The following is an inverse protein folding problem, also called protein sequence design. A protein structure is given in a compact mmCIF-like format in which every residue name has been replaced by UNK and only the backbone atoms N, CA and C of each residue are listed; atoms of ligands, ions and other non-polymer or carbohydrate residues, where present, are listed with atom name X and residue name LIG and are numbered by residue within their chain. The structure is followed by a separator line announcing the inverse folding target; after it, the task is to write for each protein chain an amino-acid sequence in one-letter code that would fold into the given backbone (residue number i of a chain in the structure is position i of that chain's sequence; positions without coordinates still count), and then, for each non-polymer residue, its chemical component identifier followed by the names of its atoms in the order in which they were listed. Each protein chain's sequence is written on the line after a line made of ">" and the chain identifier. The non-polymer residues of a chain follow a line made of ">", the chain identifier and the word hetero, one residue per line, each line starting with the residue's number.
data_IF_548735829056
#
_entry.id   IF_548735829056
#
_cell.length_a   1.000
_cell.length_b   1.000
_cell.length_c   1.000
_cell.angle_alpha   90.00
_cell.angle_beta   90.00
_cell.angle_gamma   90.00
#
_symmetry.space_group_name_H-M   'P 1'
#
loop_
_entity.id
_entity.type
_entity.pdbx_description
1 polymer ?
#
# COMPACT_ATOMS: atom_id res chain seq x y z
N UNK A 1 -7.26 15.86 9.22
CA UNK A 1 -7.22 14.46 8.46
C UNK A 1 -7.02 13.74 9.16
N UNK A 2 -7.39 12.49 9.22
CA UNK A 2 -6.78 11.31 9.77
C UNK A 2 -5.42 10.78 9.50
N UNK A 3 -4.37 11.44 10.23
CA UNK A 3 -2.83 11.25 9.86
C UNK A 3 -2.42 9.19 9.65
N UNK A 4 -3.48 8.08 10.44
CA UNK A 4 -3.27 6.98 10.15
C UNK A 4 -3.69 6.41 9.50
N UNK A 5 -4.92 6.79 9.00
CA UNK A 5 -5.96 6.53 7.42
C UNK A 5 -4.57 7.06 6.49
N UNK A 6 -4.55 8.10 6.43
CA UNK A 6 -3.34 8.68 5.52
C UNK A 6 -2.11 7.68 5.16
N UNK A 7 -1.65 7.42 6.37
CA UNK A 7 -0.33 6.44 6.63
C UNK A 7 -0.75 5.52 6.03
N UNK A 8 -1.69 4.54 5.94
CA UNK A 8 -2.19 3.07 6.05
C UNK A 8 -2.06 3.02 4.19
N UNK A 9 -2.61 4.47 3.90
CA UNK A 9 -3.13 4.03 2.34
C UNK A 9 -1.88 4.59 2.14
N UNK A 10 -1.26 5.19 1.99
CA UNK A 10 0.16 5.38 1.28
C UNK A 10 1.80 4.06 1.25
N UNK A 11 1.39 3.77 2.69
CA UNK A 11 1.69 2.05 2.58
C UNK A 11 1.12 1.02 1.80
N UNK A 12 -0.63 1.27 1.22
CA UNK A 12 -0.65 0.34 0.61
C UNK A 12 -0.05 -0.49 -0.91
N UNK A 13 0.87 0.91 -1.17
CA UNK A 13 1.74 0.93 -2.64
C UNK A 13 3.05 -0.14 -2.16
N UNK A 14 2.75 -0.40 -0.99
CA UNK A 14 4.36 -1.29 -0.63
C UNK A 14 5.71 -0.42 -1.18
N UNK A 15 6.70 -1.26 -1.34
CA UNK A 15 8.01 -0.68 -0.79
C UNK A 15 8.28 -0.16 -2.60
N UNK A 16 6.91 0.51 -3.11
CA UNK A 16 6.92 1.90 -4.17
C UNK A 16 7.88 3.29 -3.63
N UNK A 17 7.60 3.21 -2.29
CA UNK A 17 7.12 4.66 -2.20
C UNK A 17 9.06 5.26 -1.57
N UNK A 18 9.31 6.66 -2.19
CA UNK A 18 10.35 7.22 -1.74
C UNK A 18 9.83 8.26 -0.73
N UNK A 19 11.16 8.94 -0.56
CA UNK A 19 10.88 9.71 0.99
C UNK A 19 10.83 11.27 -0.05
N UNK A 20 11.03 11.16 -1.14
CA UNK A 20 10.57 12.53 -2.14
C UNK A 20 8.63 12.06 -1.93
N UNK A 21 8.79 11.36 -2.67
CA UNK A 21 6.92 10.67 -2.73
C UNK A 21 6.06 10.53 -1.88
N UNK A 22 6.84 10.29 -0.46
CA UNK A 22 5.63 10.54 0.41
C UNK A 22 5.50 12.00 1.08
N UNK A 23 6.78 12.57 0.70
CA UNK A 23 6.90 14.06 0.67
C UNK A 23 5.55 15.05 0.53
N UNK A 24 5.44 14.98 -0.90
CA UNK A 24 4.78 15.09 -1.38
C UNK A 24 3.10 14.33 -1.34
N UNK A 25 2.78 13.16 -0.88
CA UNK A 25 1.30 12.52 -0.25
C UNK A 25 0.69 12.82 0.67
N UNK A 26 1.91 13.57 1.56
CA UNK A 26 1.38 14.05 3.04
C UNK A 26 1.18 15.22 3.20
N UNK A 27 1.61 16.10 1.63
CA UNK A 27 0.80 17.44 1.70
C UNK A 27 2.05 18.41 2.22
N UNK A 28 3.07 17.96 2.06
CA UNK A 28 4.53 18.37 2.12
C UNK A 28 4.89 18.59 3.84
N UNK A 29 4.50 17.80 4.61
CA UNK A 29 4.86 17.82 5.88
C UNK A 29 6.01 17.47 6.45
N UNK A 30 6.64 18.20 7.37
CA UNK A 30 7.77 17.96 7.67
C UNK A 30 7.86 18.31 9.19
N UNK A 31 8.21 17.72 10.28
CA UNK A 31 8.92 16.05 9.93
C UNK A 31 8.38 15.13 9.80
N UNK A 32 8.83 14.01 9.33
CA UNK A 32 8.09 12.79 9.19
C UNK A 32 8.57 11.25 9.47
N UNK A 33 7.69 10.38 10.22
CA UNK A 33 9.21 9.10 9.79
C UNK A 33 9.24 8.41 8.77
N UNK A 34 10.08 7.68 8.37
CA UNK A 34 10.06 6.78 7.53
C UNK A 34 11.07 5.48 7.78
N UNK A 35 10.77 4.39 7.71
CA UNK A 35 11.84 3.12 7.30
C UNK A 35 12.27 2.22 6.15
N UNK A 36 13.11 1.81 5.88
CA UNK A 36 13.36 1.27 4.54
C UNK A 36 13.49 -0.06 5.16
N UNK A 37 12.58 -0.78 4.27
CA UNK A 37 12.69 -2.60 4.35
C UNK A 37 12.60 -2.87 5.52
N UNK A 38 11.33 -2.57 5.90
CA UNK A 38 11.17 -3.01 7.21
C UNK A 38 10.64 -4.58 7.26
N UNK A 39 10.64 -5.00 6.10
CA UNK A 39 10.15 -6.39 5.62
C UNK A 39 11.39 -7.28 5.62
N UNK A 40 12.13 -6.81 6.33
CA UNK A 40 13.68 -7.27 6.09
C UNK A 40 14.37 -8.62 5.10
N UNK A 41 13.67 -8.00 3.58
CA UNK A 41 14.10 -8.25 2.94
C UNK A 41 15.68 -8.35 2.44
N UNK A 42 16.58 -7.28 2.62
CA UNK A 42 17.75 -7.10 2.23
C UNK A 42 17.98 -7.17 3.82
N UNK A 43 18.16 -7.40 4.68
CA UNK A 43 19.08 -7.36 6.19
C UNK A 43 17.82 -7.19 7.51
N UNK A 44 17.74 -7.95 8.32
CA UNK A 44 16.98 -7.66 9.46
C UNK A 44 17.68 -6.60 10.62
N UNK A 45 19.15 -6.34 9.93
CA UNK A 45 19.33 -4.62 10.53
C UNK A 45 18.57 -3.67 10.37
N UNK A 46 18.22 -3.50 8.94
CA UNK A 46 16.85 -2.52 8.50
C UNK A 46 15.39 -2.46 9.52
N UNK A 47 15.46 -4.07 10.35
CA UNK A 47 13.81 -3.26 11.23
C UNK A 47 14.37 -2.94 12.03
N UNK A 48 15.47 -2.39 12.71
CA UNK A 48 15.21 -1.47 14.31
C UNK A 48 15.44 -0.15 13.55
N UNK A 49 15.39 0.23 12.21
CA UNK A 49 15.97 1.41 11.91
C UNK A 49 14.74 2.50 11.50
N UNK A 50 14.82 4.00 11.70
CA UNK A 50 14.52 4.75 10.28
C UNK A 50 14.89 6.20 10.63
N UNK A 51 14.31 6.75 9.95
CA UNK A 51 15.11 7.91 9.68
C UNK A 51 13.47 9.10 10.12
N UNK A 52 13.63 10.12 10.71
CA UNK A 52 13.10 11.42 10.67
C UNK A 52 13.24 12.45 9.87
N UNK A 53 12.81 12.42 8.81
CA UNK A 53 12.90 13.38 7.93
C UNK A 53 12.33 14.82 8.12
N UNK A 54 13.79 15.79 7.58
CA UNK A 54 13.04 16.96 8.28
C UNK A 54 13.40 18.40 7.09
N UNK A 55 14.11 17.93 5.98
CA UNK A 55 13.92 18.66 4.86
C UNK A 55 13.86 17.59 3.73
N UNK A 56 13.02 18.25 2.41
CA UNK A 56 13.50 17.55 1.60
C UNK A 56 13.47 18.90 0.16
N UNK A 57 14.29 18.15 -0.18
CA UNK A 57 14.80 19.09 -1.70
C UNK A 57 14.48 18.66 -3.00
N UNK A 58 13.58 18.34 -3.37
CA UNK A 58 13.14 17.77 -4.32
C UNK A 58 13.63 18.64 -5.89
N UNK A 59 14.06 17.51 -6.58
CA UNK A 59 14.64 18.12 -8.44
C UNK A 59 14.16 17.19 -9.38
N UNK A 60 14.91 17.59 -10.19
CA UNK A 60 13.92 16.90 -11.97
C UNK A 60 12.73 17.15 -12.72
N UNK A 61 12.40 16.55 -13.82
CA UNK A 61 11.29 17.10 -14.28
C UNK A 61 10.00 16.55 -13.36
N UNK A 62 9.29 17.16 -12.62
CA UNK A 62 8.36 17.52 -12.35
C UNK A 62 8.39 16.54 -10.47
N UNK A 63 9.51 16.62 -10.14
CA UNK A 63 10.24 16.78 -8.41
C UNK A 63 10.04 15.20 -8.17
N UNK A 64 10.15 14.00 -8.67
CA UNK A 64 10.28 12.93 -8.64
C UNK A 64 11.63 12.41 -7.84
N UNK A 65 12.86 13.02 -8.28
CA UNK A 65 14.14 12.82 -7.98
C UNK A 65 14.34 13.99 -6.68
N UNK A 66 15.18 14.04 -5.98
CA UNK A 66 16.01 15.14 -5.07
C UNK A 66 16.75 14.35 -3.60
N UNK A 67 16.95 15.20 -3.14
CA UNK A 67 17.67 15.00 -1.97
C UNK A 67 16.67 14.68 -0.87
N UNK A 68 16.42 13.70 0.73
CA UNK A 68 15.92 14.30 1.57
C UNK A 68 17.43 14.12 2.86
N UNK A 69 16.49 15.02 3.67
CA UNK A 69 17.61 15.34 5.34
C UNK A 69 17.00 15.19 6.74
N UNK A 70 17.64 14.34 6.94
CA UNK A 70 17.18 14.39 8.19
C UNK A 70 18.43 13.53 9.41
N UNK A 71 17.81 13.11 10.47
CA UNK A 71 18.15 12.12 11.74
C UNK A 71 17.97 10.91 11.34
N UNK A 72 18.73 9.61 12.29
CA UNK A 72 18.74 8.34 12.10
C UNK A 72 18.32 7.89 13.56
N UNK A 73 17.73 7.48 13.34
CA UNK A 73 17.34 6.17 14.77
C UNK A 73 17.25 4.84 14.63
N UNK A 74 17.58 4.31 16.17
CA UNK A 74 17.59 2.76 16.06
C UNK A 74 16.85 2.47 17.11
N UNK A 75 16.28 1.69 17.24
CA UNK A 75 15.26 1.11 18.45
C UNK A 75 14.64 1.63 18.94
N UNK A 76 14.52 3.23 18.84
CA UNK A 76 13.69 4.29 18.99
C UNK A 76 14.72 5.23 19.79
N UNK A 77 15.58 5.45 19.65
CA UNK A 77 16.71 6.31 19.89
C UNK A 77 17.76 6.91 18.89
N UNK A 78 17.91 8.18 18.76
CA UNK A 78 19.01 8.79 18.29
C UNK A 78 20.53 7.73 17.88
N UNK A 79 20.99 7.36 16.89
CA UNK A 79 22.40 6.19 17.09
C UNK A 79 22.75 6.65 15.74
N UNK A 80 24.23 6.32 16.11
CA UNK A 80 24.89 6.39 14.55
C UNK A 80 25.02 5.84 13.29
N UNK A 81 24.78 5.99 12.58
CA UNK A 81 24.19 5.28 11.03
C UNK A 81 25.15 4.21 11.30
N UNK A 82 26.03 4.04 11.39
CA UNK A 82 27.04 3.04 11.07
C UNK A 82 28.00 2.70 12.31
N UNK A 83 27.72 1.71 12.80
CA UNK A 83 28.07 0.83 14.40
C UNK A 83 29.50 0.41 14.79
N UNK A 84 29.74 0.25 13.61
CA UNK A 84 31.20 -0.43 13.57
C UNK A 84 32.28 0.82 13.40
N UNK A 85 31.95 1.71 12.44
CA UNK A 85 32.63 2.97 11.91
C UNK A 85 32.05 3.83 11.98
N UNK A 86 31.97 4.42 13.24
CA UNK A 86 31.05 5.80 13.32
C UNK A 86 31.83 7.12 12.67
N UNK A 87 33.11 6.99 12.18
CA UNK A 87 33.42 8.20 11.88
C UNK A 87 33.21 8.04 10.39
N UNK A 88 32.58 7.09 9.27
CA UNK A 88 31.96 7.13 8.30
C UNK A 88 30.24 7.01 8.06
N UNK A 89 29.82 7.47 10.09
CA UNK A 89 28.38 7.08 9.61
C UNK A 89 27.68 8.70 8.73
N UNK A 90 26.95 8.26 7.69
CA UNK A 90 26.35 9.50 7.20
C UNK A 90 25.50 10.30 8.28
N UNK A 91 25.11 10.27 9.47
CA UNK A 91 24.27 10.82 10.32
C UNK A 91 25.25 9.95 11.81
N UNK A 92 25.10 11.27 12.74
CA UNK A 92 25.80 10.81 14.25
C UNK A 92 25.05 11.66 14.93
N UNK A 93 25.24 10.73 16.53
CA UNK A 93 24.19 11.37 17.24
C UNK A 93 24.60 12.55 17.65
N UNK A 94 26.10 13.16 17.54
CA UNK A 94 26.39 14.51 18.08
C UNK A 94 25.91 15.30 16.72
N UNK A 95 25.64 14.61 15.48
CA UNK A 95 24.81 16.10 14.25
C UNK A 95 23.78 16.74 14.90
N UNK A 96 23.73 17.92 15.00
CA UNK A 96 22.68 19.00 15.21
C UNK A 96 21.91 19.52 14.07
N UNK A 97 22.59 19.28 13.10
CA UNK A 97 21.50 19.80 11.28
C UNK A 97 20.69 18.66 11.44
N UNK A 98 20.11 18.26 10.20
CA UNK A 98 19.98 16.99 9.37
C UNK A 98 20.91 16.95 8.29
N UNK A 99 21.31 15.74 8.39
CA UNK A 99 21.95 14.82 7.49
C UNK A 99 21.31 14.12 6.03
N UNK A 100 22.33 14.10 5.04
CA UNK A 100 21.67 14.22 3.75
C UNK A 100 21.21 12.47 4.13
N UNK A 101 20.21 11.99 3.57
CA UNK A 101 19.79 10.70 4.17
C UNK A 101 19.87 9.68 2.39
N UNK A 102 20.81 8.51 2.68
CA UNK A 102 21.48 7.75 1.76
C UNK A 102 19.81 7.39 0.68
N UNK A 103 20.05 7.13 -0.56
CA UNK A 103 18.82 6.77 -1.09
C UNK A 103 17.73 7.57 -0.59
N UNK A 104 17.49 8.46 -0.25
CA UNK A 104 16.15 8.95 -0.15
C UNK A 104 15.11 8.97 -1.12
N UNK A 105 15.78 9.28 -2.82
CA UNK A 105 14.73 9.05 -3.58
C UNK A 105 15.00 7.48 -4.15
N UNK A 106 15.33 6.85 -3.78
CA UNK A 106 14.89 5.27 -4.27
C UNK A 106 13.82 4.81 -3.57
N UNK A 107 12.96 3.53 -4.03
CA UNK A 107 11.79 2.89 -3.47
C UNK A 107 12.01 1.95 -2.04
N UNK A 108 11.44 1.64 -1.75
CA UNK A 108 11.34 0.77 -0.30
C UNK A 108 11.28 1.45 1.18
N UNK A 109 10.92 2.59 0.94
CA UNK A 109 10.32 3.14 1.96
C UNK A 109 9.07 2.89 2.26
N UNK A 110 8.64 3.23 3.52
CA UNK A 110 7.20 2.94 4.34
C UNK A 110 7.41 4.48 5.62
N UNK A 111 5.99 4.95 5.23
CA UNK A 111 6.00 5.95 6.26
C UNK A 111 5.39 5.58 7.18
N UNK A 112 6.17 5.55 8.11
CA UNK A 112 5.63 5.49 9.62
C UNK A 112 4.68 6.37 10.76
N UNK A 113 5.15 7.57 10.70
CA UNK A 113 4.46 8.75 11.53
C UNK A 113 4.59 9.94 10.30
N UNK A 114 3.44 11.37 11.00
CA UNK A 114 3.57 12.41 10.68
C UNK A 114 3.68 13.22 11.51
N UNK A 115 4.80 13.96 11.75
CA UNK A 115 5.02 14.51 13.19
C UNK A 115 4.55 16.23 12.77
N UNK A 116 4.67 16.64 12.07
CA UNK A 116 4.39 17.94 11.66
C UNK A 116 3.24 18.20 10.86
N UNK A 117 2.63 19.46 10.07
CA UNK A 117 1.61 20.22 9.63
C UNK A 117 1.83 20.04 8.44
N UNK A 118 0.49 20.02 7.71
CA UNK A 118 0.41 20.06 6.02
C UNK A 118 0.92 21.33 5.66
N UNK A 119 1.94 21.36 4.59
CA UNK A 119 2.04 22.82 3.85
C UNK A 119 1.01 23.04 2.47
N UNK A 120 1.10 21.84 2.07
CA UNK A 120 -0.43 21.64 1.00
C UNK A 120 -0.87 20.78 1.12
N UNK A 121 -1.94 20.52 0.33
CA UNK A 121 -3.01 19.63 0.30
C UNK A 121 -2.17 18.24 0.38
N UNK A 122 -2.53 17.30 1.47
CA UNK A 122 -2.07 15.48 1.28
C UNK A 122 -3.67 15.11 0.25
N UNK A 123 -2.55 13.70 -0.71
CA UNK A 123 -3.20 13.76 -1.35
C UNK A 123 -4.56 12.49 -0.60
N UNK A 124 -5.55 12.76 -1.93
CA UNK A 124 -6.99 12.48 -1.43
C UNK A 124 -7.35 10.63 -1.22
N UNK A 125 -7.48 10.10 -0.06
CA UNK A 125 -8.26 9.08 -0.32
C UNK A 125 -9.25 9.03 -0.34
N UNK A 126 -9.68 8.03 -0.98
CA UNK A 126 -11.13 7.83 -2.04
C UNK A 126 -11.71 6.87 -1.18
N UNK A 127 -13.22 7.01 -0.69
CA UNK A 127 -14.13 6.62 -0.61
C UNK A 127 -14.72 5.97 -1.48
N UNK A 128 -15.62 4.78 -1.14
CA UNK A 128 -17.28 4.57 -1.99
C UNK A 128 -17.64 5.45 -2.31
N UNK A 129 -18.04 6.64 -1.63
CA UNK A 129 -18.97 7.68 -2.14
C UNK A 129 -18.09 8.78 -2.91
N UNK A 130 -17.26 8.52 -2.79
CA UNK A 130 -15.91 9.26 -3.77
C UNK A 130 -15.57 9.54 -5.06
N UNK A 131 -16.55 10.53 -5.92
CA UNK A 131 -16.27 10.57 -7.59
C UNK A 131 -14.50 10.74 -7.67
N UNK A 132 -14.20 9.89 -8.83
CA UNK A 132 -12.74 9.44 -9.01
C UNK A 132 -12.59 11.10 -10.04
N UNK A 133 -11.46 11.82 -9.65
CA UNK A 133 -11.23 13.02 -10.47
C UNK A 133 -10.28 12.69 -11.47
N UNK A 134 -9.46 11.87 -11.77
CA UNK A 134 -8.14 11.13 -12.73
C UNK A 134 -8.29 9.79 -12.95
N UNK A 135 -8.14 9.43 -14.23
CA UNK A 135 -7.96 7.88 -14.69
C UNK A 135 -8.79 7.46 -15.41
N UNK A 136 -8.98 6.46 -16.05
CA UNK A 136 -10.11 5.55 -16.72
C UNK A 136 -11.44 5.83 -16.45
N UNK A 137 -11.70 6.08 -15.12
CA UNK A 137 -13.18 5.76 -14.49
C UNK A 137 -13.29 7.15 -13.81
N UNK A 138 -12.73 8.35 -14.56
CA UNK A 138 -13.57 9.95 -13.92
C UNK A 138 -14.31 9.73 -14.16
N UNK A 139 -15.11 10.67 -12.74
CA UNK A 139 -16.51 11.16 -13.03
C UNK A 139 -17.20 9.96 -12.31
N UNK A 140 -16.78 8.75 -12.16
CA UNK A 140 -17.86 7.54 -11.61
C UNK A 140 -17.17 7.54 -10.20
N UNK A 141 -18.19 6.97 -9.62
CA UNK A 141 -18.01 6.50 -7.82
C UNK A 141 -16.70 5.35 -7.60
N UNK A 142 -16.18 5.53 -7.05
CA UNK A 142 -15.56 4.03 -6.32
C UNK A 142 -16.10 2.80 -6.65
N UNK A 143 -17.63 2.94 -5.90
CA UNK A 143 -18.64 2.22 -5.61
C UNK A 143 -19.18 1.66 -6.66
N UNK A 144 -19.00 2.21 -7.93
CA UNK A 144 -19.91 1.56 -9.29
C UNK A 144 -18.88 1.07 -10.04
N UNK A 145 -16.92 1.82 -9.78
CA UNK A 145 -15.94 1.30 -10.29
C UNK A 145 -15.81 -0.13 -9.74
N UNK A 146 -15.78 -0.52 -8.52
CA UNK A 146 -15.49 -1.73 -7.85
C UNK A 146 -16.52 -2.98 -8.25
N UNK A 147 -17.64 -2.34 -7.98
CA UNK A 147 -19.26 -3.44 -9.10
C UNK A 147 -18.66 -3.66 -10.66
N UNK A 148 -18.24 -2.52 -11.51
CA UNK A 148 -17.98 -2.68 -12.73
C UNK A 148 -16.81 -3.48 -13.13
N UNK A 149 -15.72 -2.82 -12.60
CA UNK A 149 -14.36 -3.24 -13.24
C UNK A 149 -13.20 -3.45 -11.77
N UNK A 150 -13.57 -4.88 -11.14
CA UNK A 150 -12.89 -4.43 -10.14
C UNK A 150 -11.10 -5.08 -10.69
N UNK A 151 -11.08 -5.48 -11.87
CA UNK A 151 -9.70 -5.36 -12.19
C UNK A 151 -8.75 -4.19 -12.24
N UNK A 152 -9.86 -3.17 -12.89
CA UNK A 152 -9.17 -1.87 -12.85
C UNK A 152 -8.90 -1.11 -11.23
N UNK A 153 -9.62 -1.61 -10.25
CA UNK A 153 -9.42 -1.46 -8.49
C UNK A 153 -7.82 -2.14 -8.17
N UNK A 154 -7.74 -3.37 -8.27
CA UNK A 154 -6.64 -3.97 -8.95
C UNK A 154 -5.17 -3.47 -8.89
N UNK A 155 -5.86 -2.90 -10.18
CA UNK A 155 -4.51 -2.13 -10.88
C UNK A 155 -3.76 -1.39 -10.39
N UNK A 156 -5.28 0.11 -9.82
CA UNK A 156 -4.82 1.32 -9.86
C UNK A 156 -4.42 0.97 -8.33
N UNK A 157 -4.78 0.46 -6.65
CA UNK A 157 -4.23 0.13 -5.94
C UNK A 157 -2.63 0.00 -6.11
N UNK A 158 -2.35 -0.75 -7.24
CA UNK A 158 -0.82 -1.34 -6.83
C UNK A 158 -0.17 -0.36 -7.88
N UNK A 159 -0.79 0.20 -8.46
CA UNK A 159 -0.16 0.69 -10.00
C UNK A 159 -0.07 2.38 -9.62
N UNK A 160 -1.13 2.63 -10.09
CA UNK A 160 -1.60 4.19 -9.79
C UNK A 160 -0.95 5.38 -8.42
N UNK A 161 -0.29 5.86 -9.27
CA UNK A 161 0.90 6.88 -8.22
C UNK A 161 0.07 7.52 -7.39
N UNK A 162 -0.98 7.87 -7.76
CA UNK A 162 -1.97 9.42 -7.19
C UNK A 162 -3.12 9.09 -7.15
N UNK A 163 -3.51 7.73 -6.91
CA UNK A 163 -4.76 7.05 -6.84
C UNK A 163 -4.52 5.92 -5.53
N UNK A 164 -5.00 6.64 -3.84
CA UNK A 164 -5.06 5.90 -2.51
C UNK A 164 -6.68 5.51 -2.66
N UNK A 165 -6.92 4.55 -2.18
CA UNK A 165 -8.35 4.10 -1.35
C UNK A 165 -8.20 4.21 0.12
N UNK A 166 -9.74 3.98 0.23
CA UNK A 166 -10.13 3.65 1.53
C UNK A 166 -9.65 2.06 1.77
N UNK A 167 -9.41 1.21 1.83
CA UNK A 167 -9.33 -0.05 1.33
C UNK A 167 -10.36 -0.74 2.50
N UNK A 168 -10.44 -0.55 3.12
CA UNK A 168 -11.85 -0.77 4.14
C UNK A 168 -12.92 -1.21 4.02
N UNK A 169 -13.02 0.13 3.32
CA UNK A 169 -14.57 0.57 2.77
C UNK A 169 -14.74 -0.09 1.31
N UNK A 170 -13.46 -0.32 0.54
CA UNK A 170 -13.16 -1.06 -0.85
C UNK A 170 -13.36 -2.49 -0.74
N UNK A 171 -12.48 -3.44 0.68
CA UNK A 171 -12.92 -4.41 0.73
C UNK A 171 -14.85 -4.63 0.95
N UNK A 172 -14.95 -4.27 2.13
CA UNK A 172 -16.85 -3.62 2.13
C UNK A 172 -17.52 -3.82 1.11
N UNK A 173 -17.18 -3.05 0.04
CA UNK A 173 -18.18 -2.90 -0.90
C UNK A 173 -18.07 -3.72 -1.91
N UNK A 174 -16.44 -4.24 -2.04
CA UNK A 174 -16.67 -5.54 -2.87
C UNK A 174 -17.49 -7.03 -2.45
N UNK A 175 -16.61 -7.05 -1.07
CA UNK A 175 -17.82 -8.18 -0.51
C UNK A 175 -19.37 -8.66 -0.81
N UNK A 176 -20.08 -7.39 -0.88
CA UNK A 176 -21.64 -6.87 -1.35
C UNK A 176 -21.58 -7.24 -2.57
N UNK A 177 -20.83 -7.25 -2.98
CA UNK A 177 -20.95 -8.00 -4.99
C UNK A 177 -20.77 -9.60 -4.95
N UNK A 178 -19.89 -10.10 -3.94
CA UNK A 178 -19.76 -11.70 -4.00
C UNK A 178 -20.44 -12.12 -3.36
N UNK A 179 -21.43 -13.32 -3.81
CA UNK A 179 -22.33 -14.13 -3.52
C UNK A 179 -21.85 -15.87 -3.15
N UNK A 180 -21.98 -15.78 -2.01
CA UNK A 180 -21.55 -17.15 -1.63
C UNK A 180 -22.06 -17.92 -2.63
N UNK A 181 -21.95 -19.53 -3.02
CA UNK A 181 -21.99 -19.65 -3.35
C UNK A 181 -23.14 -21.32 -2.73
N UNK A 182 -24.11 -22.52 -3.28
CA UNK A 182 -24.31 -23.43 -2.37
C UNK A 182 -24.36 -24.61 -3.40
N UNK A 183 -24.51 -25.87 -3.03
CA UNK A 183 -23.52 -26.84 -3.61
C UNK A 183 -25.01 -27.33 -4.68
N UNK A 184 -26.47 -27.02 -5.05
CA UNK A 184 -26.94 -26.66 -6.18
C UNK A 184 -26.71 -25.72 -7.47
N UNK A 185 -25.84 -24.74 -6.78
CA UNK A 185 -25.85 -23.37 -7.44
C UNK A 185 -24.87 -24.46 -8.84
N UNK A 186 -25.37 -23.60 -9.83
CA UNK A 186 -24.52 -23.77 -11.07
C UNK A 186 -23.64 -22.59 -11.29
N UNK A 187 -22.15 -23.37 -11.78
CA UNK A 187 -21.27 -22.91 -12.47
C UNK A 187 -21.59 -22.34 -13.32
N UNK A 188 -21.55 -20.69 -13.51
CA UNK A 188 -21.61 -20.38 -14.79
C UNK A 188 -20.28 -20.14 -15.66
N UNK A 189 -19.13 -19.95 -15.29
CA UNK A 189 -18.08 -19.98 -16.34
C UNK A 189 -17.00 -21.47 -15.88
N UNK A 190 -15.74 -21.24 -16.33
CA UNK A 190 -14.47 -22.34 -16.53
C UNK A 190 -15.02 -24.00 -16.97
N UNK A 191 -14.23 -24.89 -16.57
CA UNK A 191 -14.24 -25.63 -17.20
C UNK A 191 -15.46 -26.67 -16.95
N UNK A 192 -16.26 -26.61 -15.50
CA UNK A 192 -17.46 -27.47 -15.53
C UNK A 192 -18.65 -26.29 -15.59
N UNK A 193 -18.59 -25.29 -16.80
CA UNK A 193 -19.86 -24.56 -16.75
C UNK A 193 -21.03 -25.35 -17.00
N UNK A 194 -21.97 -24.74 -16.31
CA UNK A 194 -23.17 -25.50 -16.46
C UNK A 194 -23.69 -26.51 -15.65
N UNK A 195 -22.44 -27.01 -14.93
CA UNK A 195 -22.98 -27.81 -13.78
C UNK A 195 -23.45 -27.17 -12.53
N UNK A 196 -23.62 -28.56 -11.30
CA UNK A 196 -24.02 -27.86 -9.78
C UNK A 196 -22.65 -27.78 -9.36
N UNK A 197 -22.61 -26.90 -8.38
CA UNK A 197 -21.11 -27.15 -7.38
C UNK A 197 -21.06 -28.83 -6.84
N UNK A 198 -21.93 -29.70 -6.36
CA UNK A 198 -22.50 -30.47 -5.83
C UNK A 198 -22.20 -31.89 -6.99
N UNK A 199 -22.04 -31.68 -8.42
CA UNK A 199 -22.02 -32.48 -9.38
C UNK A 199 -20.39 -32.25 -9.39
N UNK A 200 -20.15 -31.01 -9.60
CA UNK A 200 -18.50 -31.02 -9.57
C UNK A 200 -17.55 -31.93 -8.34
N UNK A 201 -18.10 -31.19 -7.18
CA UNK A 201 -17.94 -31.86 -6.19
C UNK A 201 -17.55 -33.38 -6.17
N UNK A 202 -18.32 -33.95 -6.44
CA UNK A 202 -18.35 -35.68 -6.57
C UNK A 202 -17.65 -36.27 -8.17
N UNK A 203 -17.40 -35.40 -8.96
CA UNK A 203 -16.33 -35.75 -10.42
C UNK A 203 -15.18 -35.12 -10.04
N UNK A 204 -14.25 -33.87 -9.59
CA UNK A 204 -13.37 -33.29 -9.46
C UNK A 204 -13.43 -32.26 -8.46
N UNK A 205 -13.35 -32.44 -7.09
CA UNK A 205 -13.38 -31.67 -6.17
C UNK A 205 -11.76 -30.83 -5.62
N UNK A 206 -10.92 -31.38 -6.78
CA UNK A 206 -9.59 -30.69 -6.73
C UNK A 206 -9.40 -29.35 -7.53
N UNK A 207 -10.50 -29.54 -8.25
CA UNK A 207 -10.99 -28.26 -9.58
C UNK A 207 -11.84 -27.22 -8.91
N UNK A 208 -12.64 -27.50 -8.13
CA UNK A 208 -13.47 -26.27 -6.94
C UNK A 208 -12.42 -25.97 -5.39
N UNK A 209 -11.08 -26.62 -5.36
CA UNK A 209 -10.07 -26.32 -4.42
C UNK A 209 -9.13 -25.24 -5.03
N UNK A 210 -8.73 -25.62 -6.42
CA UNK A 210 -8.17 -24.85 -7.26
C UNK A 210 -8.37 -23.54 -7.66
N UNK A 211 -9.96 -23.62 -8.01
CA UNK A 211 -10.84 -22.52 -8.65
C UNK A 211 -11.24 -21.49 -7.44
N UNK A 212 -11.37 -21.88 -5.89
CA UNK A 212 -11.45 -21.26 -4.71
C UNK A 212 -9.98 -20.49 -4.65
N UNK A 213 -8.90 -21.03 -4.22
CA UNK A 213 -7.35 -20.67 -4.82
C UNK A 213 -7.17 -19.65 -5.58
N UNK A 214 -7.63 -19.67 -6.82
CA UNK A 214 -6.92 -18.64 -8.18
C UNK A 214 -8.13 -17.74 -8.27
N UNK A 215 -9.79 -17.64 -7.75
CA UNK A 215 -10.70 -16.83 -7.95
C UNK A 215 -11.15 -16.43 -6.74
N UNK A 216 -10.91 -15.17 -6.78
CA UNK A 216 -11.35 -14.21 -5.33
C UNK A 216 -13.39 -14.50 -5.48
N UNK A 217 -13.68 -14.72 -6.28
CA UNK A 217 -15.47 -14.46 -6.56
C UNK A 217 -15.91 -15.67 -6.41
N UNK A 218 -14.98 -17.04 -6.15
CA UNK A 218 -15.60 -18.26 -5.84
C UNK A 218 -15.86 -18.19 -4.50
N UNK A 219 -16.59 -17.91 -3.83
CA UNK A 219 -16.70 -18.34 -2.10
C UNK A 219 -17.92 -19.74 -2.17
N UNK A 220 -17.43 -20.17 -1.81
CA UNK A 220 -18.35 -21.23 -1.47
C UNK A 220 -17.69 -22.14 0.37
N UNK A 221 -18.65 -22.91 1.07
CA UNK A 221 -18.47 -23.46 2.07
C UNK A 221 -18.48 -25.02 2.01
N UNK A 222 -16.71 -25.80 1.65
CA UNK A 222 -17.09 -27.06 1.45
C UNK A 222 -17.30 -27.84 2.33
N UNK A 223 -17.49 -27.17 3.26
CA UNK A 223 -18.26 -28.04 4.57
C UNK A 223 -20.20 -28.72 4.47
N UNK A 224 -20.68 -27.85 3.29
CA UNK A 224 -21.86 -28.06 2.76
C UNK A 224 -22.03 -29.15 1.98
N UNK A 225 -20.92 -29.68 1.42
CA UNK A 225 -20.63 -31.08 0.27
C UNK A 225 -21.11 -32.03 1.77
N UNK A 226 -21.04 -32.47 3.03
CA UNK A 226 -20.82 -33.47 4.05
C UNK A 226 -21.95 -34.05 4.29
#
# INVERSE_FOLDING_TARGET
>A
MDKEKLIKAINQKGLRNSLISIYYNIGRTLPFRAQRFPDGRVSDWYRSQFVEVHEVKPGGKGGKYGYAYGFYFRNGERADATENNPEQSWCKTSDTEPQGIPCAACGSWVLLDILGEATSEPTKIYGVNDVLEVGKHKGKTLAEVIRSDWGWVKWAKENAEHIFFDMDEVVEERNKSIKPLHPEDVLTYGKYKGQSIRDIADLDMNYLKWLAANNDDFVFDFTELS
#
